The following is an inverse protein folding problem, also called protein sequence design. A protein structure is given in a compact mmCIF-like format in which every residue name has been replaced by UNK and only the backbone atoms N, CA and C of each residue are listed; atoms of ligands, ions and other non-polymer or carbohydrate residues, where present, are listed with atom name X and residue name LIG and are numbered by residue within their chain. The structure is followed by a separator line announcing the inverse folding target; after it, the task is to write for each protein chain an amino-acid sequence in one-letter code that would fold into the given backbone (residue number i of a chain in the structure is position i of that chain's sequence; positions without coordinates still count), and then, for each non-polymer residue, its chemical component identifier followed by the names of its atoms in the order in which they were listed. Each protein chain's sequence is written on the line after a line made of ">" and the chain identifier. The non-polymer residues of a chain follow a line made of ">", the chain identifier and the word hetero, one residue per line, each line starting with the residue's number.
data_IF_477536679245
#
_entry.id   IF_477536679245
#
_cell.length_a   1.000
_cell.length_b   1.000
_cell.length_c   1.000
_cell.angle_alpha   90.00
_cell.angle_beta   90.00
_cell.angle_gamma   90.00
#
_symmetry.space_group_name_H-M   'P 1'
#
loop_
_entity.id
_entity.type
_entity.pdbx_description
1 polymer ?
#
# COMPACT_ATOMS: atom_id res chain seq x y z
N UNK A 1 18.77 -27.13 -10.51
CA UNK A 1 18.05 -26.52 -8.90
C UNK A 1 16.85 -27.01 -8.41
N UNK A 2 16.62 -27.52 -7.53
CA UNK A 2 15.33 -27.27 -6.81
C UNK A 2 14.73 -25.86 -6.24
N UNK A 3 13.30 -26.12 -7.05
CA UNK A 3 12.58 -24.44 -6.60
C UNK A 3 12.27 -24.44 -5.35
N UNK A 4 11.96 -23.18 -5.00
CA UNK A 4 11.15 -23.04 -3.62
C UNK A 4 9.94 -23.14 -3.71
N UNK A 5 9.53 -23.61 -3.12
CA UNK A 5 8.05 -24.37 -2.83
C UNK A 5 7.16 -23.27 -1.92
N UNK A 6 6.14 -22.13 -2.33
CA UNK A 6 5.18 -21.19 -1.67
C UNK A 6 3.89 -21.75 -1.42
N UNK A 7 3.69 -21.86 -0.18
CA UNK A 7 2.40 -22.64 0.44
C UNK A 7 1.29 -21.21 1.14
N UNK A 8 0.27 -21.05 -0.10
CA UNK A 8 -0.56 -19.87 0.22
C UNK A 8 -1.74 -19.80 -0.57
N UNK A 9 -2.71 -18.54 -0.20
CA UNK A 9 -3.79 -18.14 -0.76
C UNK A 9 -3.61 -16.69 -1.97
N UNK A 10 -4.32 -16.73 -2.68
CA UNK A 10 -4.26 -16.00 -3.85
C UNK A 10 -4.95 -14.33 -3.10
N UNK A 11 -5.69 -14.33 -2.14
CA UNK A 11 -6.54 -13.15 -1.33
C UNK A 11 -5.22 -12.91 0.05
N UNK A 12 -4.31 -13.63 0.16
CA UNK A 12 -3.43 -13.10 1.31
C UNK A 12 -2.46 -11.79 0.71
N UNK A 13 -2.40 -11.25 1.27
CA UNK A 13 -1.08 -9.80 1.40
C UNK A 13 0.05 -10.42 1.53
N UNK A 14 -0.16 -11.06 2.81
CA UNK A 14 1.82 -11.53 2.75
C UNK A 14 2.37 -12.72 1.46
N UNK A 15 1.22 -13.38 1.25
CA UNK A 15 1.59 -14.08 0.13
C UNK A 15 1.70 -13.20 -1.11
N UNK A 16 0.94 -12.27 -1.22
CA UNK A 16 1.14 -11.12 -2.10
C UNK A 16 2.47 -10.85 -2.28
N UNK A 17 2.99 -10.23 -1.24
CA UNK A 17 4.22 -9.22 -1.30
C UNK A 17 5.64 -10.66 -1.61
N UNK A 18 5.03 -11.61 -0.68
CA UNK A 18 6.39 -12.31 -1.11
C UNK A 18 6.51 -13.03 -2.50
N UNK A 19 5.10 -13.16 -3.13
CA UNK A 19 5.55 -13.10 -5.00
C UNK A 19 5.95 -12.20 -5.13
N UNK A 20 5.80 -11.27 -5.30
CA UNK A 20 6.41 -10.05 -5.58
C UNK A 20 7.75 -9.72 -5.39
N UNK A 21 8.49 -9.56 -4.41
CA UNK A 21 9.86 -10.24 -3.88
C UNK A 21 10.73 -10.96 -4.43
N UNK A 22 10.07 -12.43 -4.49
CA UNK A 22 10.67 -13.63 -4.86
C UNK A 22 10.98 -12.97 -6.82
N UNK A 23 9.57 -12.24 -7.15
CA UNK A 23 9.60 -12.07 -8.66
C UNK A 23 10.68 -11.11 -9.23
N UNK A 24 10.70 -9.97 -8.66
CA UNK A 24 11.48 -9.05 -8.79
C UNK A 24 12.84 -9.34 -8.85
N UNK A 25 13.44 -10.20 -7.77
CA UNK A 25 14.48 -10.89 -7.60
C UNK A 25 15.12 -11.80 -8.22
N UNK A 26 13.97 -12.45 -9.33
CA UNK A 26 14.02 -13.73 -10.24
C UNK A 26 14.36 -14.92 -9.53
N UNK A 27 13.93 -14.85 -8.61
CA UNK A 27 14.01 -16.64 -7.64
C UNK A 27 12.19 -17.27 -7.67
N UNK A 28 12.98 -18.64 -8.82
CA UNK A 28 12.02 -19.21 -9.04
C UNK A 28 11.36 -19.97 -7.61
N UNK A 29 10.13 -19.86 -8.09
CA UNK A 29 9.53 -21.18 -6.91
C UNK A 29 8.07 -21.65 -7.51
N UNK A 30 7.45 -22.97 -7.09
CA UNK A 30 6.25 -23.19 -7.44
C UNK A 30 5.75 -22.82 -6.49
N UNK A 31 4.19 -22.24 -6.77
CA UNK A 31 3.21 -21.58 -6.18
C UNK A 31 2.16 -23.12 -5.83
N UNK A 32 1.82 -23.11 -4.70
CA UNK A 32 1.11 -24.49 -3.84
C UNK A 32 -0.44 -23.83 -3.30
N UNK A 33 -1.40 -23.31 -4.08
CA UNK A 33 -3.01 -22.86 -4.02
C UNK A 33 -3.95 -23.59 -2.83
N UNK A 34 -3.60 -23.31 -1.53
CA UNK A 34 -4.16 -23.77 -0.26
C UNK A 34 -5.96 -23.85 -0.78
N UNK A 35 -6.62 -23.08 -1.80
CA UNK A 35 -7.81 -23.37 -1.71
C UNK A 35 -8.23 -24.20 -3.14
N UNK A 36 -7.10 -24.22 -3.67
CA UNK A 36 -7.30 -25.80 -5.18
C UNK A 36 -6.51 -27.12 -4.59
N UNK A 37 -5.91 -26.86 -3.02
CA UNK A 37 -5.21 -27.96 -3.21
C UNK A 37 -5.49 -28.34 -1.37
N UNK A 38 -6.27 -29.23 -0.76
CA UNK A 38 -6.53 -29.30 0.61
C UNK A 38 -5.80 -30.53 1.09
N UNK A 39 -4.79 -30.75 0.03
CA UNK A 39 -3.56 -31.70 0.73
C UNK A 39 -2.34 -30.44 1.64
N UNK A 40 -2.84 -29.40 0.65
CA UNK A 40 -1.44 -28.06 1.12
C UNK A 40 -1.81 -27.51 2.99
N UNK A 41 -3.73 -27.54 2.99
CA UNK A 41 -3.60 -27.55 4.47
C UNK A 41 -3.11 -28.09 5.24
N UNK A 42 -3.33 -29.55 5.12
CA UNK A 42 -2.56 -30.72 6.18
C UNK A 42 -1.15 -30.34 6.29
N UNK A 43 -0.97 -30.06 5.49
CA UNK A 43 0.82 -29.99 5.10
C UNK A 43 1.25 -28.46 6.06
N UNK A 44 0.58 -27.67 5.56
CA UNK A 44 1.16 -26.16 6.47
C UNK A 44 0.80 -26.09 7.71
N UNK A 45 -0.71 -27.10 8.86
CA UNK A 45 -0.61 -27.39 9.71
C UNK A 45 0.56 -28.38 10.36
N UNK A 46 1.15 -29.63 9.95
CA UNK A 46 1.62 -30.35 10.31
C UNK A 46 3.18 -29.36 10.17
N UNK A 47 3.50 -28.54 9.34
CA UNK A 47 4.88 -27.62 9.17
C UNK A 47 4.53 -26.80 10.42
N UNK A 48 3.68 -25.98 10.44
CA UNK A 48 3.57 -25.16 11.71
C UNK A 48 2.96 -24.88 12.83
N UNK A 49 2.86 -26.48 13.59
CA UNK A 49 2.60 -26.91 14.81
C UNK A 49 1.04 -26.69 14.98
N UNK A 50 0.26 -27.12 14.03
CA UNK A 50 -1.18 -27.08 13.95
C UNK A 50 -1.52 -25.94 13.51
N UNK A 51 -0.50 -24.52 13.29
CA UNK A 51 -1.13 -23.21 12.62
C UNK A 51 -1.33 -23.23 10.87
N UNK A 52 -2.70 -22.60 10.60
CA UNK A 52 -2.80 -22.29 9.75
C UNK A 52 -2.22 -21.14 8.68
N UNK A 53 -0.67 -20.74 9.22
CA UNK A 53 0.20 -19.24 8.65
C UNK A 53 0.42 -19.60 7.40
N UNK A 54 0.44 -18.39 6.42
CA UNK A 54 0.65 -18.34 5.09
C UNK A 54 1.58 -17.45 4.65
N UNK A 55 2.02 -17.08 4.08
CA UNK A 55 3.22 -17.72 3.84
C UNK A 55 3.96 -18.89 4.02
N UNK A 56 3.62 -20.00 3.52
CA UNK A 56 4.88 -20.91 4.54
C UNK A 56 5.95 -21.51 3.53
N UNK A 57 6.79 -21.05 3.43
CA UNK A 57 7.67 -20.81 1.92
C UNK A 57 8.92 -22.03 2.62
N UNK A 58 9.12 -23.01 1.69
CA UNK A 58 10.00 -24.55 2.02
C UNK A 58 11.17 -23.79 0.61
N UNK A 59 12.29 -23.80 1.33
CA UNK A 59 13.44 -23.73 0.68
C UNK A 59 14.16 -25.34 0.42
N UNK A 60 15.09 -25.32 -0.80
CA UNK A 60 15.83 -26.82 -0.81
C UNK A 60 16.05 -27.17 -0.02
N UNK A 61 17.08 -26.51 0.66
CA UNK A 61 17.96 -26.93 1.64
C UNK A 61 16.83 -27.79 3.41
N UNK A 62 15.93 -27.27 2.93
CA UNK A 62 14.73 -28.41 4.18
C UNK A 62 14.57 -27.02 4.90
N UNK A 63 15.35 -25.74 4.97
CA UNK A 63 14.47 -24.91 5.99
C UNK A 63 13.43 -24.64 5.08
N UNK A 64 12.38 -23.73 6.68
CA UNK A 64 11.03 -23.05 6.18
C UNK A 64 11.35 -21.72 6.87
N UNK A 65 10.26 -20.79 6.27
CA UNK A 65 9.97 -19.69 6.82
C UNK A 65 8.21 -19.31 6.62
N UNK A 66 7.86 -18.89 8.12
CA UNK A 66 7.12 -18.94 8.28
C UNK A 66 6.53 -17.34 8.07
N UNK A 67 5.79 -16.89 7.06
CA UNK A 67 4.90 -15.36 6.86
C UNK A 67 6.32 -14.64 7.10
N UNK A 68 7.41 -14.64 6.56
CA UNK A 68 8.40 -14.31 6.25
C UNK A 68 8.06 -12.75 6.08
N UNK A 69 8.95 -11.55 6.60
CA UNK A 69 8.91 -10.39 6.11
C UNK A 69 10.07 -10.44 4.92
N UNK A 70 10.19 -9.52 3.91
CA UNK A 70 11.28 -9.42 2.93
C UNK A 70 13.08 -9.50 3.44
N UNK A 71 12.67 -8.80 4.81
CA UNK A 71 14.42 -8.38 5.24
C UNK A 71 14.33 -10.18 5.43
N UNK A 72 13.65 -11.48 6.19
CA UNK A 72 14.51 -12.10 6.36
C UNK A 72 14.39 -13.35 5.14
N UNK A 73 13.37 -12.57 3.95
CA UNK A 73 13.49 -13.41 2.38
C UNK A 73 14.86 -13.31 1.82
N UNK A 74 15.52 -12.11 2.15
CA UNK A 74 16.60 -11.30 1.78
C UNK A 74 17.55 -11.88 2.32
N UNK A 75 17.37 -11.82 3.32
CA UNK A 75 19.14 -12.88 4.30
C UNK A 75 19.03 -14.10 4.15
N UNK A 76 17.75 -14.85 3.33
CA UNK A 76 17.93 -16.44 3.17
C UNK A 76 18.30 -16.39 2.20
N UNK A 77 18.03 -15.96 1.25
CA UNK A 77 18.32 -15.73 -0.31
C UNK A 77 19.72 -15.10 -0.36
N UNK A 78 20.32 -14.36 0.54
CA UNK A 78 21.66 -13.89 0.33
C UNK A 78 21.59 -12.65 -0.45
N UNK A 79 20.17 -11.69 -0.53
CA UNK A 79 20.16 -10.90 -1.91
C UNK A 79 20.54 -9.37 -0.64
N UNK A 80 22.12 -8.93 -1.72
CA UNK A 80 22.18 -7.60 -1.20
C UNK A 80 21.40 -6.73 -0.55
N UNK A 81 21.68 -6.06 0.13
CA UNK A 81 21.01 -4.50 0.83
C UNK A 81 21.77 -3.69 1.18
N UNK A 82 22.90 -3.36 0.13
CA UNK A 82 23.91 -2.73 -0.01
C UNK A 82 23.98 -1.84 -0.45
N UNK A 83 23.96 -0.37 -1.04
CA UNK A 83 24.00 0.45 -2.32
C UNK A 83 25.35 0.15 -2.99
N UNK A 84 25.43 -0.04 -3.89
CA UNK A 84 26.65 -0.01 -4.71
C UNK A 84 27.63 1.22 -4.96
N UNK A 85 26.72 1.72 -4.95
CA UNK A 85 27.91 3.71 -4.55
C UNK A 85 27.43 4.52 -3.43
N UNK A 86 28.49 5.08 -2.97
CA UNK A 86 28.23 6.08 -1.50
C UNK A 86 27.86 7.26 -1.91
N UNK A 87 27.48 7.68 -3.37
CA UNK A 87 27.22 8.61 -3.84
C UNK A 87 26.08 8.67 -4.40
N UNK A 88 24.96 9.61 -4.97
CA UNK A 88 24.23 9.92 -5.73
C UNK A 88 23.59 10.80 -6.25
N UNK A 89 23.49 11.28 -7.30
CA UNK A 89 22.55 12.23 -7.67
C UNK A 89 20.83 12.56 -7.06
N UNK A 90 19.95 11.23 -6.57
CA UNK A 90 19.01 11.63 -6.29
C UNK A 90 18.89 10.06 -5.27
N UNK A 91 18.70 10.20 -4.14
CA UNK A 91 18.43 9.22 -3.79
C UNK A 91 16.60 9.33 -3.06
N UNK A 92 15.78 8.20 -3.76
CA UNK A 92 14.47 8.40 -3.23
C UNK A 92 14.17 6.98 -1.60
N UNK A 93 13.33 7.97 -0.95
CA UNK A 93 12.69 6.97 -0.14
C UNK A 93 11.09 6.45 -0.38
N UNK A 94 11.11 4.90 -0.28
CA UNK A 94 9.80 4.32 -0.86
C UNK A 94 9.99 4.12 -2.27
N UNK A 95 9.11 2.82 -2.74
CA UNK A 95 9.28 2.43 -4.16
C UNK A 95 7.98 2.32 -4.97
N UNK A 96 7.04 3.21 -4.19
CA UNK A 96 5.77 3.17 -4.74
C UNK A 96 5.78 4.08 -6.29
N UNK A 97 4.38 3.59 -7.15
CA UNK A 97 4.49 4.78 -8.29
C UNK A 97 5.26 5.55 -8.95
N UNK A 98 4.91 6.64 -7.62
CA UNK A 98 5.64 8.23 -7.70
C UNK A 98 7.19 8.36 -7.45
N UNK A 99 7.87 7.06 -6.62
CA UNK A 99 9.04 6.79 -6.77
C UNK A 99 9.66 6.56 -7.94
N UNK A 100 9.18 5.44 -8.67
CA UNK A 100 9.51 4.54 -9.77
C UNK A 100 9.30 5.63 -11.34
N UNK A 101 8.48 6.20 -11.55
CA UNK A 101 8.22 7.23 -12.46
C UNK A 101 9.04 8.46 -12.08
N UNK A 102 9.89 9.38 -11.08
CA UNK A 102 10.65 9.96 -10.48
C UNK A 102 12.02 9.29 -10.95
N UNK A 103 12.24 8.28 -10.77
CA UNK A 103 13.47 7.25 -11.31
C UNK A 103 13.47 7.47 -12.46
N UNK A 104 12.63 7.08 -13.27
CA UNK A 104 12.87 6.59 -14.92
C UNK A 104 12.90 8.07 -15.27
N UNK A 105 12.18 9.09 -15.11
CA UNK A 105 12.51 10.69 -15.63
C UNK A 105 13.63 11.01 -15.43
N UNK A 106 14.58 10.90 -14.12
CA UNK A 106 15.39 11.42 -13.64
C UNK A 106 16.80 10.84 -14.46
N UNK A 107 16.41 9.11 -14.61
CA UNK A 107 17.96 8.44 -15.00
C UNK A 107 18.09 8.49 -16.65
N UNK A 108 16.74 8.86 -17.19
CA UNK A 108 17.00 8.96 -18.73
C UNK A 108 17.72 10.75 -19.02
N UNK A 109 17.65 10.95 -18.01
CA UNK A 109 18.71 12.56 -17.93
C UNK A 109 20.01 12.61 -17.51
N UNK A 110 20.47 10.68 -17.41
CA UNK A 110 21.92 10.62 -16.65
C UNK A 110 21.77 10.90 -15.54
N UNK A 111 21.14 10.97 -14.68
CA UNK A 111 21.30 11.29 -13.27
C UNK A 111 21.45 9.64 -12.62
N UNK A 112 22.32 9.64 -11.38
CA UNK A 112 22.93 8.45 -10.64
C UNK A 112 21.63 8.58 -9.29
N UNK A 113 20.64 7.32 -9.78
CA UNK A 113 19.43 7.34 -9.42
C UNK A 113 19.48 5.94 -7.92
N UNK A 114 19.14 6.38 -7.02
CA UNK A 114 19.00 5.13 -6.36
C UNK A 114 17.26 5.26 -5.31
N UNK A 115 16.56 4.26 -5.74
CA UNK A 115 15.36 4.00 -4.54
C UNK A 115 15.46 2.87 -3.80
N UNK A 116 15.49 3.54 -2.59
CA UNK A 116 15.40 2.44 -0.58
C UNK A 116 14.26 2.12 -0.68
N UNK A 117 13.41 1.38 -0.85
CA UNK A 117 12.32 0.46 -0.44
C UNK A 117 12.48 -0.57 0.67
N UNK A 118 11.63 -0.24 1.69
CA UNK A 118 11.25 -1.01 3.09
C UNK A 118 10.83 -2.36 2.46
N UNK A 119 10.31 -2.86 1.29
CA UNK A 119 9.93 -4.03 1.09
C UNK A 119 9.61 -4.34 -0.14
N UNK A 120 8.75 -4.97 -0.82
CA UNK A 120 9.03 -4.62 -2.64
C UNK A 120 8.63 -3.53 -2.99
N UNK A 121 8.98 -3.16 -4.14
CA UNK A 121 8.31 -2.43 -4.90
C UNK A 121 7.07 -2.37 -5.46
N UNK A 122 6.33 -1.11 -5.85
CA UNK A 122 5.16 -1.23 -6.00
C UNK A 122 4.31 -0.63 -4.76
N UNK A 123 4.68 -0.68 -3.59
CA UNK A 123 3.84 0.02 -2.35
C UNK A 123 2.46 0.04 -2.75
N UNK A 124 1.30 0.03 -2.21
CA UNK A 124 0.19 -0.27 -2.17
C UNK A 124 -0.33 -0.46 -3.44
N UNK A 125 0.41 -0.03 -4.30
CA UNK A 125 -0.19 -0.41 -5.64
C UNK A 125 0.20 -1.64 -6.23
N UNK A 126 1.52 -2.05 -5.96
CA UNK A 126 1.74 -3.89 -5.95
C UNK A 126 0.96 -4.74 -5.39
N UNK A 127 0.05 -4.23 -4.40
CA UNK A 127 -0.76 -5.02 -3.75
C UNK A 127 -2.09 -5.48 -3.60
N UNK A 128 -2.40 -4.15 -4.44
CA UNK A 128 -4.22 -3.80 -5.16
C UNK A 128 -4.12 -5.00 -6.56
N UNK A 129 -5.20 -5.96 -5.95
CA UNK A 129 -5.73 -6.62 -7.31
C UNK A 129 -5.73 -6.31 -8.44
N UNK A 130 -6.24 -5.39 -8.99
CA UNK A 130 -6.50 -4.42 -10.17
C UNK A 130 -7.17 -3.18 -10.30
N UNK A 131 -6.22 -3.09 -11.36
CA UNK A 131 -6.42 -1.27 -11.38
C UNK A 131 -7.50 -1.03 -12.93
N UNK A 132 -8.96 -0.77 -12.79
CA UNK A 132 -9.45 -0.24 -14.16
C UNK A 132 -9.41 1.10 -14.01
N UNK A 133 -9.01 2.05 -13.63
CA UNK A 133 -8.85 3.13 -13.72
C UNK A 133 -7.65 3.89 -14.20
N UNK A 134 -6.65 3.15 -14.30
CA UNK A 134 -5.31 3.47 -15.13
C UNK A 134 -5.11 3.74 -16.30
N UNK A 135 -4.56 5.04 -17.26
CA UNK A 135 -5.03 5.53 -18.40
C UNK A 135 -4.07 4.23 -19.44
N UNK A 136 -4.30 3.49 -20.68
CA UNK A 136 -3.52 2.58 -21.21
C UNK A 136 -3.65 0.95 -21.23
N UNK A 137 -4.82 1.03 -20.34
CA UNK A 137 -4.95 -0.52 -20.09
C UNK A 137 -6.36 -0.32 -19.96
N UNK A 138 -7.34 -0.50 -20.98
CA UNK A 138 -8.91 -1.14 -21.65
C UNK A 138 -9.06 -1.54 -20.82
N UNK A 139 -8.58 -2.98 -20.72
CA UNK A 139 -8.85 -4.19 -19.60
C UNK A 139 -8.57 -4.20 -18.50
N UNK A 140 -7.92 -3.07 -18.10
CA UNK A 140 -7.56 -3.35 -16.73
C UNK A 140 -5.97 -3.86 -16.60
N UNK A 141 -5.56 -3.52 -15.57
CA UNK A 141 -3.95 -4.57 -14.88
C UNK A 141 -4.39 -4.53 -14.04
N UNK A 142 -3.37 -5.74 -13.11
CA UNK A 142 -3.03 -6.27 -12.06
C UNK A 142 -2.21 -5.38 -11.54
N UNK A 143 -2.47 -4.73 -10.13
CA UNK A 143 -1.23 -4.32 -9.62
C UNK A 143 0.19 -4.43 -9.22
N UNK A 144 0.48 -5.78 -9.04
CA UNK A 144 1.90 -6.21 -8.93
C UNK A 144 2.62 -6.70 -10.20
N UNK A 145 1.68 -6.64 -11.62
CA UNK A 145 1.86 -6.63 -12.69
C UNK A 145 2.29 -5.29 -13.06
N UNK A 146 1.07 -4.35 -12.64
CA UNK A 146 2.02 -2.82 -12.94
C UNK A 146 3.30 -2.18 -12.47
N UNK A 147 3.41 -2.83 -11.24
CA UNK A 147 4.49 -2.35 -10.43
C UNK A 147 5.95 -3.00 -11.01
N UNK A 148 5.54 -4.45 -11.34
CA UNK A 148 6.93 -5.24 -12.01
C UNK A 148 7.13 -4.24 -13.47
N UNK A 149 6.11 -4.17 -14.01
CA UNK A 149 6.84 -3.62 -15.18
C UNK A 149 7.15 -1.78 -15.03
N UNK A 150 6.76 -0.85 -14.08
CA UNK A 150 7.84 0.06 -13.94
C UNK A 150 8.85 -0.42 -13.54
N UNK A 151 9.29 -1.33 -12.45
CA UNK A 151 10.68 -1.82 -11.79
C UNK A 151 10.92 -2.17 -12.61
N UNK A 152 10.56 -2.55 -13.63
CA UNK A 152 11.49 -3.30 -15.31
C UNK A 152 12.36 -2.14 -15.97
N UNK A 153 11.44 -1.35 -15.96
CA UNK A 153 11.58 0.03 -16.58
C UNK A 153 12.75 1.11 -16.10
N UNK A 154 12.73 1.19 -14.79
CA UNK A 154 13.33 1.87 -14.13
C UNK A 154 14.73 1.33 -13.90
N UNK A 155 14.90 -0.10 -14.15
CA UNK A 155 15.94 -0.74 -14.21
C UNK A 155 16.86 -0.33 -15.45
N UNK A 156 16.20 -0.39 -16.45
CA UNK A 156 16.41 -0.16 -17.89
C UNK A 156 17.39 1.11 -17.98
N UNK A 157 17.03 2.20 -17.67
CA UNK A 157 17.96 3.31 -17.30
C UNK A 157 18.98 3.12 -16.23
N UNK A 158 19.30 2.24 -15.80
CA UNK A 158 19.93 1.91 -14.64
C UNK A 158 19.97 2.60 -13.67
N UNK A 159 18.32 2.71 -13.12
CA UNK A 159 18.33 3.06 -11.39
C UNK A 159 18.43 1.96 -10.68
N UNK A 160 19.17 1.93 -9.55
CA UNK A 160 19.72 1.29 -8.22
C UNK A 160 17.94 0.92 -7.63
N UNK A 161 17.83 -0.51 -7.11
CA UNK A 161 16.64 -0.48 -6.65
C UNK A 161 17.00 -0.92 -5.40
N UNK A 162 17.42 -1.01 -3.73
CA UNK A 162 17.24 -1.49 -2.52
C UNK A 162 16.19 -2.20 -2.05
N UNK A 163 15.51 -3.13 -1.86
CA UNK A 163 14.47 -3.92 -1.44
C UNK A 163 14.91 -4.19 0.16
N UNK A 164 14.24 -4.36 0.87
CA UNK A 164 14.07 -4.92 2.33
C UNK A 164 15.03 -3.63 3.28
N UNK A 165 15.10 -2.73 3.07
CA UNK A 165 15.89 -1.33 3.58
C UNK A 165 15.31 -0.57 3.54
N UNK A 166 15.46 0.03 5.04
CA UNK A 166 14.22 1.38 4.96
C UNK A 166 15.48 2.34 5.53
N UNK A 167 15.10 3.79 5.04
CA UNK A 167 15.70 4.73 5.04
C UNK A 167 15.22 5.40 6.75
N UNK A 168 16.11 5.35 7.23
CA UNK A 168 16.14 5.72 8.91
C UNK A 168 15.97 7.04 9.38
N UNK A 169 16.68 7.78 8.67
CA UNK A 169 16.90 9.00 8.70
C UNK A 169 18.01 9.85 7.34
N UNK A 170 17.80 11.15 8.04
CA UNK A 170 18.68 11.94 6.87
C UNK A 170 18.80 13.38 7.45
N UNK A 171 20.03 13.40 7.18
CA UNK A 171 20.16 15.26 7.46
C UNK A 171 21.37 15.87 6.34
N UNK A 172 21.05 17.31 6.28
CA UNK A 172 21.68 18.09 5.25
C UNK A 172 23.11 17.90 5.74
N UNK A 173 24.48 18.13 4.68
CA UNK A 173 26.14 18.15 5.53
C UNK A 173 26.19 19.23 3.89
N UNK A 174 27.39 19.08 4.09
CA UNK A 174 28.69 20.03 3.17
C UNK A 174 28.02 19.74 1.73
N UNK A 175 28.62 18.34 1.47
CA UNK A 175 27.73 17.62 0.30
C UNK A 175 26.75 17.33 0.00
N UNK A 176 25.69 18.03 0.71
CA UNK A 176 24.09 17.50 0.07
C UNK A 176 23.10 17.15 1.26
N UNK A 177 23.14 15.72 1.41
CA UNK A 177 22.09 14.83 2.19
C UNK A 177 22.59 13.59 2.66
N UNK A 178 23.09 13.37 3.77
CA UNK A 178 23.38 12.23 4.15
C UNK A 178 22.31 11.44 4.78
N UNK A 179 22.24 10.25 4.06
CA UNK A 179 20.78 9.35 4.17
C UNK A 179 21.27 7.74 4.73
N UNK A 180 20.99 7.90 6.52
CA UNK A 180 21.17 6.75 6.95
C UNK A 180 19.97 5.66 6.79
N UNK A 181 20.44 4.17 6.54
CA UNK A 181 19.68 2.84 6.18
C UNK A 181 19.34 2.30 7.18
N UNK A 182 18.79 1.45 7.33
CA UNK A 182 18.47 -0.03 8.30
C UNK A 182 20.02 -0.83 7.78
N UNK A 183 20.63 -0.85 6.84
CA UNK A 183 21.40 -1.58 7.27
C UNK A 183 23.30 -1.18 7.78
N UNK A 184 22.86 0.35 8.39
CA UNK A 184 23.54 0.84 9.16
C UNK A 184 24.67 1.45 7.99
N UNK A 185 24.19 2.03 6.57
CA UNK A 185 24.99 2.47 5.72
C UNK A 185 24.58 3.78 5.55
N UNK A 186 25.69 4.72 4.98
CA UNK A 186 25.27 5.92 4.86
C UNK A 186 25.65 6.65 3.61
N UNK A 187 24.26 6.89 3.08
CA UNK A 187 24.47 7.37 1.17
C UNK A 187 24.67 8.57 1.39
N UNK A 188 25.14 9.33 0.31
CA UNK A 188 25.08 10.45 0.03
C UNK A 188 24.30 10.78 -1.17
N UNK A 189 23.14 12.04 -0.72
CA UNK A 189 22.53 12.11 -2.13
C UNK A 189 23.07 13.80 -2.72
N UNK A 190 22.76 14.11 -3.76
CA UNK A 190 23.00 15.27 -3.76
C UNK A 190 21.35 16.10 -3.84
N UNK A 191 20.23 15.26 -4.18
CA UNK A 191 18.82 15.63 -3.82
C UNK A 191 18.30 14.22 -3.55
N UNK A 192 16.95 14.62 -2.07
CA UNK A 192 16.40 13.71 -1.73
C UNK A 192 14.65 13.80 -2.27
N UNK A 193 14.03 12.17 -2.26
CA UNK A 193 13.02 12.32 -2.44
C UNK A 193 12.21 11.46 -1.76
N UNK A 194 11.42 11.70 -1.24
CA UNK A 194 10.18 11.72 0.04
C UNK A 194 9.04 10.98 -0.12
N UNK A 195 8.90 9.58 -1.16
CA UNK A 195 7.84 9.32 -1.58
C UNK A 195 7.11 7.73 -0.58
N UNK A 196 7.06 7.87 0.69
CA UNK A 196 6.74 6.70 1.62
C UNK A 196 5.76 6.50 1.50
N UNK A 197 4.75 7.06 0.84
CA UNK A 197 3.32 6.76 0.85
C UNK A 197 2.22 6.98 2.05
N UNK A 198 1.56 6.45 2.29
CA UNK A 198 0.34 6.52 3.43
C UNK A 198 0.16 4.79 3.71
N UNK A 199 -0.63 5.21 4.57
CA UNK A 199 -1.37 3.40 5.31
C UNK A 199 -2.82 3.63 6.06
N UNK A 200 -3.61 2.81 5.28
CA UNK A 200 -5.00 2.78 5.42
C UNK A 200 -5.06 2.73 6.81
N UNK A 201 -5.79 3.14 7.66
CA UNK A 201 -5.75 2.71 9.37
C UNK A 201 -6.73 1.42 9.18
N UNK A 202 -6.47 0.33 10.14
CA UNK A 202 -7.00 -0.26 10.62
C UNK A 202 -8.46 -0.42 11.23
N UNK A 203 -9.47 -1.14 11.49
CA UNK A 203 -10.14 -1.66 12.27
C UNK A 203 -9.85 -2.03 13.44
N UNK A 204 -8.41 -3.25 13.24
CA UNK A 204 -8.37 -3.86 14.41
C UNK A 204 -9.28 -5.01 14.39
N UNK A 205 -10.64 -5.33 13.90
CA UNK A 205 -11.32 -6.17 14.05
C UNK A 205 -11.13 -7.61 14.12
N UNK A 206 -11.19 -8.49 14.45
CA UNK A 206 -11.25 -10.30 14.34
C UNK A 206 -11.44 -10.05 12.79
N UNK A 207 -10.67 -11.11 12.37
CA UNK A 207 -10.86 -11.53 10.83
C UNK A 207 -10.44 -10.21 10.05
N UNK A 208 -10.09 -8.60 9.97
CA UNK A 208 -9.63 -7.93 9.54
C UNK A 208 -8.76 -8.48 7.82
N UNK A 209 -7.77 -8.93 8.94
CA UNK A 209 -6.60 -9.25 7.77
C UNK A 209 -6.97 -10.09 7.29
N UNK A 210 -7.16 -11.06 7.63
CA UNK A 210 -7.62 -12.91 6.61
C UNK A 210 -8.69 -12.18 4.89
N UNK A 211 -9.07 -10.41 5.53
CA UNK A 211 -10.36 -10.68 4.63
C UNK A 211 -10.12 -9.56 3.50
N UNK A 212 -8.96 -8.43 3.64
CA UNK A 212 -8.56 -7.77 3.03
C UNK A 212 -8.27 -8.38 1.35
N UNK A 213 -8.93 -7.74 0.44
CA UNK A 213 -8.74 -7.92 -0.98
C UNK A 213 -9.98 -9.23 -1.34
N UNK A 214 -10.31 -9.59 -0.10
CA UNK A 214 -11.25 -11.07 -0.20
C UNK A 214 -12.84 -10.43 -0.01
N UNK A 215 -12.69 -9.42 0.50
CA UNK A 215 -14.12 -8.31 0.84
C UNK A 215 -13.69 -7.25 1.36
N UNK A 216 -12.48 -7.07 1.85
CA UNK A 216 -12.35 -5.80 2.70
C UNK A 216 -11.98 -5.30 2.01
N UNK A 217 -12.00 -3.60 1.25
CA UNK A 217 -11.44 -2.65 0.57
C UNK A 217 -11.42 -1.46 1.08
N UNK A 218 -10.34 -0.61 0.60
CA UNK A 218 -10.19 0.41 0.68
C UNK A 218 -10.45 1.80 -0.33
N UNK A 219 -10.74 1.03 -1.53
CA UNK A 219 -11.11 2.64 -2.71
C UNK A 219 -12.00 1.63 -3.00
N UNK A 220 -13.02 2.59 -3.11
CA UNK A 220 -14.42 2.37 -3.66
C UNK A 220 -14.21 2.48 -5.28
N UNK A 221 -13.46 3.60 -5.65
CA UNK A 221 -13.41 3.41 -7.27
C UNK A 221 -12.84 2.56 -8.03
N UNK A 222 -12.05 1.68 -7.38
CA UNK A 222 -10.52 1.15 -7.58
C UNK A 222 -11.61 -0.86 -7.57
N UNK A 223 -12.48 -0.51 -6.50
CA UNK A 223 -13.27 -2.02 -6.24
C UNK A 223 -14.52 -2.41 -6.14
N UNK A 224 -15.25 -1.16 -6.07
CA UNK A 224 -16.69 -1.19 -6.04
C UNK A 224 -17.36 -1.59 -7.45
N UNK A 225 -16.94 -1.56 -8.48
CA UNK A 225 -17.08 -1.86 -10.19
C UNK A 225 -17.11 -3.55 -9.68
N UNK A 226 -16.76 -3.94 -9.31
CA UNK A 226 -16.35 -5.93 -8.56
C UNK A 226 -17.81 -6.15 -7.93
N UNK A 227 -18.59 -5.28 -7.27
CA UNK A 227 -19.98 -5.58 -6.46
C UNK A 227 -20.89 -5.13 -7.27
N UNK A 228 -21.06 -5.05 -8.53
CA UNK A 228 -22.23 -5.03 -9.25
C UNK A 228 -23.03 -5.83 -8.93
N UNK A 229 -24.19 -6.02 -8.91
CA UNK A 229 -25.65 -6.30 -8.27
C UNK A 229 -25.61 -6.82 -6.94
N UNK A 230 -24.44 -6.79 -5.95
CA UNK A 230 -24.62 -7.25 -4.54
C UNK A 230 -25.82 -5.81 -4.01
N UNK A 231 -25.91 -7.32 -2.74
CA UNK A 231 -26.97 -6.63 -1.79
C UNK A 231 -26.79 -5.67 -0.87
N UNK A 232 -25.88 -6.02 -0.30
CA UNK A 232 -25.50 -5.17 0.71
C UNK A 232 -24.36 -5.05 0.85
N UNK A 233 -23.59 -3.42 0.47
CA UNK A 233 -21.82 -3.06 1.35
C UNK A 233 -22.26 -2.13 2.17
N UNK A 234 -21.44 -2.62 3.23
CA UNK A 234 -20.78 -1.62 4.48
C UNK A 234 -19.87 -1.07 4.18
N UNK A 235 -19.95 0.38 4.76
CA UNK A 235 -18.92 2.03 4.26
C UNK A 235 -18.57 1.75 5.61
N UNK A 236 -17.19 1.61 6.44
CA UNK A 236 -16.70 2.18 7.53
C UNK A 236 -15.85 3.73 7.71
N UNK A 237 -16.65 4.32 8.74
CA UNK A 237 -16.15 5.50 8.60
C UNK A 237 -17.22 6.84 7.79
N UNK A 238 -17.92 7.80 8.49
CA UNK A 238 -18.78 8.79 8.49
C UNK A 238 -18.23 10.17 8.12
N UNK A 239 -16.38 10.26 8.02
CA UNK A 239 -16.21 11.69 7.08
C UNK A 239 -16.39 11.72 5.85
N UNK A 240 -15.71 12.84 5.27
CA UNK A 240 -15.72 12.83 3.96
C UNK A 240 -15.82 12.09 3.11
N UNK A 241 -14.89 10.89 3.30
CA UNK A 241 -14.28 10.29 1.82
C UNK A 241 -15.24 9.21 2.42
N UNK A 242 -16.00 8.32 3.95
CA UNK A 242 -16.90 7.37 3.94
C UNK A 242 -18.15 7.64 3.20
N UNK A 243 -18.29 9.33 3.17
CA UNK A 243 -19.77 9.11 2.36
C UNK A 243 -20.06 9.28 1.30
N UNK A 244 -18.85 10.14 0.70
CA UNK A 244 -18.63 10.47 -0.93
C UNK A 244 -18.20 9.10 -1.77
N UNK A 245 -17.48 8.20 -1.01
CA UNK A 245 -17.19 6.61 -1.58
C UNK A 245 -18.41 5.72 -1.33
N UNK A 246 -19.42 6.22 0.18
CA UNK A 246 -20.71 5.61 -0.31
C UNK A 246 -21.57 5.50 -0.87
N UNK A 247 -21.85 6.92 -1.37
CA UNK A 247 -22.40 7.20 -2.50
C UNK A 247 -22.14 6.78 -3.56
N UNK A 248 -20.92 6.95 -3.66
CA UNK A 248 -20.49 6.33 -5.37
C UNK A 248 -20.90 4.68 -5.22
N UNK A 249 -20.98 4.22 -3.69
CA UNK A 249 -20.79 2.36 -3.88
C UNK A 249 -22.32 2.07 -4.32
N UNK A 250 -23.25 3.32 -4.09
CA UNK A 250 -24.74 2.86 -4.44
C UNK A 250 -25.12 3.01 -5.86
N UNK A 251 -24.19 2.58 -6.97
CA UNK A 251 -24.08 2.76 -8.72
C UNK A 251 -24.23 1.52 -8.69
N UNK A 252 -23.34 0.19 -7.64
CA UNK A 252 -23.15 -0.80 -7.89
C UNK A 252 -23.90 -1.79 -7.31
N UNK A 253 -24.39 -1.50 -5.30
CA UNK A 253 -25.39 -1.99 -4.71
C UNK A 253 -26.65 -2.09 -4.84
N UNK A 254 -27.53 -2.92 -4.33
CA UNK A 254 -29.35 -2.56 -3.90
C UNK A 254 -28.85 -1.67 -3.16
N UNK A 255 -28.48 -1.67 -1.62
CA UNK A 255 -28.09 -1.14 -0.61
C UNK A 255 -26.55 -0.96 0.05
N UNK A 256 -26.42 0.20 0.65
CA UNK A 256 -25.55 0.31 1.59
C UNK A 256 -25.17 1.14 2.74
N UNK A 257 -24.85 0.17 3.32
CA UNK A 257 -24.63 1.14 5.37
C UNK A 257 -23.49 1.63 5.72
N UNK A 258 -23.80 2.67 5.88
CA UNK A 258 -22.68 3.69 7.06
C UNK A 258 -22.68 3.49 8.13
N UNK A 259 -21.49 2.49 8.92
CA UNK A 259 -21.07 2.17 10.16
C UNK A 259 -20.25 3.55 10.54
N UNK A 260 -20.50 4.20 11.65
CA UNK A 260 -19.76 5.41 12.25
C UNK A 260 -19.55 5.46 13.84
N UNK A 261 -18.68 5.33 14.44
CA UNK A 261 -18.30 5.12 15.54
C UNK A 261 -18.88 6.23 16.96
N UNK A 262 -19.25 7.51 16.34
CA UNK A 262 -19.52 8.53 16.76
C UNK A 262 -20.83 8.27 16.97
N UNK A 263 -21.15 9.59 17.08
CA UNK A 263 -22.53 9.98 18.10
C UNK A 263 -23.23 10.98 16.53
N UNK A 264 -22.32 10.91 15.62
CA UNK A 264 -22.77 12.02 14.21
C UNK A 264 -21.86 11.87 13.33
N UNK A 265 -22.26 11.90 12.39
CA UNK A 265 -21.48 12.08 10.83
C UNK A 265 -20.53 13.31 11.20
N UNK A 266 -19.23 12.90 10.57
CA UNK A 266 -18.02 14.41 10.48
C UNK A 266 -18.10 14.72 8.90
N UNK A 267 -18.24 14.34 7.77
CA UNK A 267 -18.75 14.86 6.73
C UNK A 267 -19.12 16.23 6.10
N UNK A 268 -19.05 16.84 5.75
CA UNK A 268 -19.34 18.15 5.04
C UNK A 268 -21.28 17.93 5.43
N UNK A 269 -21.83 19.18 5.74
CA UNK A 269 -23.38 19.10 6.14
C UNK A 269 -23.61 18.95 4.38
N UNK A 270 -23.18 18.99 3.43
CA UNK A 270 -23.76 18.43 2.00
C UNK A 270 -24.04 17.23 1.47
N UNK A 271 -22.82 16.64 2.19
CA UNK A 271 -22.84 14.66 2.01
C UNK A 271 -23.55 14.50 3.15
N UNK A 272 -23.56 14.41 3.85
CA UNK A 272 -24.68 14.16 5.59
C UNK A 272 -26.06 14.28 4.54
N UNK A 273 -26.52 15.52 4.21
CA UNK A 273 -27.54 15.69 3.72
C UNK A 273 -28.39 14.93 2.40
N UNK A 274 -27.14 14.44 1.68
CA UNK A 274 -27.20 13.22 0.16
C UNK A 274 -27.63 12.12 1.11
N UNK A 275 -26.81 11.80 1.70
CA UNK A 275 -26.39 10.22 2.56
C UNK A 275 -27.99 10.29 3.22
N UNK A 276 -28.25 11.00 4.08
CA UNK A 276 -29.22 10.73 5.07
C UNK A 276 -30.66 10.50 4.12
N UNK A 277 -30.84 11.42 2.93
CA UNK A 277 -31.98 11.36 1.95
C UNK A 277 -31.78 10.59 0.66
N UNK A 278 -30.47 9.36 0.84
CA UNK A 278 -30.64 8.65 -0.23
C UNK A 278 -31.42 7.64 -0.40
N UNK A 279 -32.70 6.65 -1.19
CA UNK A 279 -32.77 5.68 -0.72
C UNK A 279 -32.33 4.63 -0.77
N UNK A 280 -31.09 4.24 -1.08
CA UNK A 280 -30.32 3.04 -1.04
C UNK A 280 -28.92 3.14 0.31
N UNK A 281 -29.10 4.08 1.02
CA UNK A 281 -28.68 4.33 1.87
C UNK A 281 -29.02 4.48 3.64
N UNK A 282 -27.95 3.35 4.32
CA UNK A 282 -28.67 3.89 5.92
C UNK A 282 -27.35 4.16 6.70
N UNK A 283 -27.29 4.64 7.80
CA UNK A 283 -26.21 5.35 8.85
C UNK A 283 -26.85 4.34 10.17
N UNK A 284 -25.52 3.75 10.68
CA UNK A 284 -25.63 3.16 11.89
C UNK A 284 -24.33 4.00 12.59
N UNK A 285 -25.01 5.44 13.56
CA UNK A 285 -24.28 5.70 14.63
C UNK A 285 -24.02 5.26 16.04
N UNK A 286 -22.83 5.20 16.65
CA UNK A 286 -22.44 4.89 17.65
C UNK A 286 -22.30 3.30 17.75
N UNK A 287 -21.21 2.82 16.24
CA UNK A 287 -21.60 1.70 16.24
C UNK A 287 -20.12 1.36 15.99
N UNK A 288 -19.92 0.31 16.34
CA UNK A 288 -18.35 -0.46 15.78
C UNK A 288 -17.91 -1.42 15.04
N UNK A 289 -17.19 -2.21 14.39
CA UNK A 289 -17.07 -3.31 14.06
C UNK A 289 -16.15 -3.85 14.94
N UNK A 290 -16.73 -4.81 15.43
CA UNK A 290 -15.33 -6.53 16.17
C UNK A 290 -14.81 -7.54 15.41
N UNK A 291 -15.99 -8.08 14.17
CA UNK A 291 -15.63 -8.95 13.42
C UNK A 291 -15.84 -9.25 12.16
N UNK A 292 -15.20 -9.48 11.15
CA UNK A 292 -15.67 -9.94 9.97
C UNK A 292 -15.86 -11.37 9.76
N UNK A 293 -16.84 -11.40 9.28
CA UNK A 293 -16.49 -13.22 8.96
C UNK A 293 -16.62 -13.54 7.77
N UNK A 294 -16.14 -14.68 7.59
CA UNK A 294 -16.07 -15.56 6.02
C UNK A 294 -17.05 -16.49 5.62
N UNK A 295 -17.53 -16.98 4.48
CA UNK A 295 -18.04 -17.89 4.02
C UNK A 295 -16.74 -19.08 3.81
N UNK A 296 -17.12 -19.66 3.45
CA UNK A 296 -16.27 -21.70 3.33
C UNK A 296 -15.36 -21.03 2.16
N UNK A 297 -15.64 -20.23 1.10
CA UNK A 297 -14.64 -19.85 0.22
C UNK A 297 -14.21 -18.88 0.34
N UNK A 298 -13.74 -18.03 1.17
CA UNK A 298 -12.49 -17.12 2.13
C UNK A 298 -13.32 -15.65 1.99
N UNK A 299 -14.26 -15.40 1.16
CA UNK A 299 -15.11 -14.00 0.89
C UNK A 299 -15.55 -13.62 2.42
N UNK A 300 -16.08 -12.08 2.17
CA UNK A 300 -16.69 -11.77 3.61
C UNK A 300 -18.17 -12.51 3.09
N UNK A 301 -18.68 -12.69 4.10
CA UNK A 301 -19.99 -13.19 4.35
C UNK A 301 -20.82 -11.94 5.48
N UNK A 302 -20.08 -11.43 6.43
CA UNK A 302 -21.03 -10.23 7.35
C UNK A 302 -19.84 -9.89 8.32
N UNK A 303 -20.28 -8.51 9.09
CA UNK A 303 -19.25 -8.05 9.49
C UNK A 303 -20.71 -7.86 11.25
N UNK A 304 -20.21 -8.47 12.52
CA UNK A 304 -20.40 -8.04 13.59
C UNK A 304 -20.49 -6.56 13.49
N UNK A 305 -21.58 -6.12 14.59
CA UNK A 305 -21.49 -5.00 14.89
C UNK A 305 -21.82 -4.76 16.25
N UNK A 306 -21.26 -3.37 17.12
CA UNK A 306 -21.24 -3.63 18.19
C UNK A 306 -21.96 -2.51 18.45
N UNK A 307 -23.03 -2.15 18.83
CA UNK A 307 -23.84 -0.92 19.27
C UNK A 307 -22.81 -0.51 20.34
N UNK A 308 -22.75 0.94 20.34
CA UNK A 308 -21.51 0.88 21.36
C UNK A 308 -22.43 1.85 22.73
N UNK A 309 -23.73 2.49 22.78
CA UNK A 309 -24.73 2.67 23.92
C UNK A 309 -25.11 1.49 24.39
N UNK A 310 -25.90 0.88 23.61
CA UNK A 310 -26.43 -0.59 24.10
C UNK A 310 -25.53 -1.48 25.06
N UNK A 311 -24.03 -1.55 24.07
CA UNK A 311 -23.81 -3.14 24.12
C UNK A 311 -23.89 -4.10 23.51
N UNK A 312 -25.32 -3.65 22.59
CA UNK A 312 -25.67 -4.73 21.67
C UNK A 312 -24.75 -5.67 20.47
N UNK A 313 -24.56 -6.51 20.65
CA UNK A 313 -24.05 -7.32 19.17
C UNK A 313 -24.95 -7.95 18.23
N UNK A 314 -24.41 -7.62 17.10
CA UNK A 314 -25.76 -8.23 15.65
C UNK A 314 -24.79 -8.40 14.60
N UNK A 315 -25.28 -9.53 13.63
CA UNK A 315 -24.33 -9.68 12.56
C UNK A 315 -25.05 -9.38 11.56
N UNK A 316 -24.55 -8.48 10.54
CA UNK A 316 -24.89 -7.94 9.40
C UNK A 316 -24.48 -8.07 8.22
N UNK A 317 -25.61 -9.12 7.58
CA UNK A 317 -24.38 -9.40 6.37
C UNK A 317 -24.54 -8.55 5.12
N UNK A 318 -23.55 -8.96 4.25
CA UNK A 318 -22.87 -8.14 3.84
C UNK A 318 -21.73 -8.58 2.28
N UNK A 319 -21.72 -8.62 0.65
CA UNK A 319 -21.39 -8.68 0.22
C UNK A 319 -20.05 -8.18 0.35
N UNK A 320 -19.49 -7.07 0.42
CA UNK A 320 -18.33 -6.51 0.81
C UNK A 320 -18.49 -5.06 1.94
N UNK A 321 -17.03 -4.78 2.46
CA UNK A 321 -17.16 -3.90 2.79
C UNK A 321 -15.76 -2.86 2.72
N UNK A 322 -16.02 -1.54 3.02
CA UNK A 322 -14.75 -0.62 2.76
C UNK A 322 -14.81 0.50 3.88
N UNK A 323 -13.64 0.81 3.94
CA UNK A 323 -12.67 0.53 4.83
C UNK A 323 -12.58 2.40 5.11
N UNK A 324 -13.00 3.37 5.75
CA UNK A 324 -12.78 5.03 5.45
C UNK A 324 -12.60 5.35 6.57
N UNK A 325 -12.07 5.11 7.64
CA UNK A 325 -11.60 5.36 8.87
C UNK A 325 -9.97 6.28 9.46
N UNK A 326 -9.74 6.73 7.74
CA UNK A 326 -8.67 7.68 7.98
C UNK A 326 -7.62 6.93 7.25
N UNK A 327 -6.46 8.15 6.67
CA UNK A 327 -4.86 7.49 6.36
C UNK A 327 -3.70 8.08 6.95
N UNK A 328 -2.73 7.06 7.30
CA UNK A 328 -1.63 7.58 8.77
C UNK A 328 -0.53 7.73 7.42
N UNK A 329 -0.40 9.08 7.04
CA UNK A 329 1.66 9.26 5.95
C UNK A 329 2.48 8.56 7.02
N UNK A 330 3.18 7.95 5.82
CA UNK A 330 4.66 7.56 6.72
C UNK A 330 5.78 8.35 6.69
N UNK A 331 5.35 9.13 7.59
CA UNK A 331 6.19 10.61 8.22
C UNK A 331 7.07 10.02 9.46
N UNK A 332 6.68 9.16 10.65
CA UNK A 332 7.00 9.16 11.54
C UNK A 332 8.27 9.06 12.22
N UNK A 333 9.40 9.08 11.08
CA UNK A 333 10.63 8.63 10.86
C UNK A 333 11.13 10.16 10.90
N UNK A 334 10.74 10.93 9.83
CA UNK A 334 11.00 12.32 9.46
C UNK A 334 11.69 13.05 10.32
N UNK A 335 13.05 13.46 10.76
CA UNK A 335 13.53 14.94 11.39
C UNK A 335 12.53 15.83 11.88
N UNK A 336 12.67 16.44 12.54
CA UNK A 336 12.10 17.68 12.69
C UNK A 336 12.69 18.48 12.02
N UNK A 337 12.29 19.39 11.42
CA UNK A 337 12.32 20.37 10.67
C UNK A 337 11.69 20.22 8.91
N UNK A 338 10.79 19.29 8.54
CA UNK A 338 10.07 18.85 7.76
C UNK A 338 8.35 19.46 8.03
N UNK A 339 8.32 19.99 7.48
CA UNK A 339 6.57 20.93 7.78
C UNK A 339 5.96 20.03 6.90
N UNK A 340 5.01 19.61 8.36
CA UNK A 340 3.80 18.99 8.34
C UNK A 340 2.51 19.34 8.26
N UNK A 341 1.40 19.06 7.57
CA UNK A 341 -0.30 19.26 7.75
C UNK A 341 -0.97 19.15 9.10
N UNK A 342 -2.08 19.29 9.55
CA UNK A 342 -2.49 18.49 11.00
C UNK A 342 -2.78 17.24 11.16
N UNK A 343 -2.63 16.45 9.91
CA UNK A 343 -2.58 15.23 9.78
C UNK A 343 -1.66 13.88 9.46
N UNK A 344 -0.41 15.15 9.41
CA UNK A 344 1.03 14.40 9.77
C UNK A 344 1.77 14.44 8.30
N UNK A 345 0.80 15.01 7.08
CA UNK A 345 0.82 14.77 5.82
C UNK A 345 2.12 16.01 5.42
N UNK A 346 3.70 15.67 4.79
CA UNK A 346 4.13 16.77 3.82
C UNK A 346 4.10 17.35 3.17
N UNK A 347 3.98 19.34 3.88
CA UNK A 347 3.38 19.94 3.32
C UNK A 347 4.84 20.40 2.14
N UNK A 348 4.38 20.94 0.83
CA UNK A 348 5.32 20.86 -0.48
C UNK A 348 4.46 22.53 -0.78
N UNK A 349 5.63 23.02 -2.05
CA UNK A 349 5.24 24.06 -2.75
C UNK A 349 5.28 23.82 -3.79
N UNK A 350 4.01 24.84 -4.82
CA UNK A 350 4.02 23.91 -6.17
C UNK A 350 5.14 23.21 -6.72
N UNK A 351 6.67 23.44 -6.33
CA UNK A 351 7.26 22.40 -7.05
C UNK A 351 7.69 21.68 -6.27
N UNK A 352 6.95 20.98 -5.61
CA UNK A 352 6.99 19.56 -4.73
C UNK A 352 8.08 19.96 -3.75
N UNK A 353 8.74 21.41 -3.73
CA UNK A 353 10.13 21.31 -2.33
C UNK A 353 9.22 21.30 -0.96
N UNK A 354 10.19 20.86 -0.31
CA UNK A 354 9.57 20.62 1.45
C UNK A 354 10.24 21.65 1.88
N UNK A 355 10.09 21.87 3.26
CA UNK A 355 10.89 22.94 4.07
C UNK A 355 12.17 22.76 4.20
N UNK A 356 12.75 21.56 3.85
CA UNK A 356 14.03 21.65 3.92
C UNK A 356 14.84 21.79 2.31
N UNK A 357 16.19 22.60 1.93
CA UNK A 357 16.54 22.50 0.62
C UNK A 357 17.04 21.26 -0.04
N UNK A 358 16.96 21.30 -1.32
CA UNK A 358 17.05 19.39 -1.70
C UNK A 358 16.37 18.41 -1.50
N UNK A 359 15.64 18.56 -0.17
CA UNK A 359 14.12 17.85 -0.27
C UNK A 359 13.20 17.74 -0.86
N UNK A 360 12.61 17.04 -1.55
CA UNK A 360 11.15 16.86 -2.17
C UNK A 360 10.27 16.01 -2.16
N UNK A 361 8.71 15.92 -1.98
CA UNK A 361 8.37 14.99 -1.71
C UNK A 361 7.23 14.97 -3.13
N UNK A 362 6.70 13.31 -3.01
CA UNK A 362 5.12 13.26 -4.27
C UNK A 362 4.46 12.18 -3.32
N UNK A 363 3.80 12.01 -4.58
CA UNK A 363 2.51 11.17 -3.87
C UNK A 363 2.00 11.18 -2.65
N UNK A 364 1.34 10.08 -1.85
CA UNK A 364 0.35 9.86 -0.88
C UNK A 364 0.89 10.24 0.30
N UNK A 365 2.62 10.53 0.76
CA UNK A 365 2.93 10.75 1.90
C UNK A 365 2.25 12.22 1.53
N UNK A 366 2.32 12.91 0.27
CA UNK A 366 2.30 14.53 0.64
C UNK A 366 0.91 15.17 0.41
N UNK A 367 0.72 16.34 1.25
CA UNK A 367 -0.45 17.08 1.70
C UNK A 367 -1.17 17.53 0.24
N UNK A 368 -2.41 17.11 0.14
CA UNK A 368 -3.32 17.68 -0.63
C UNK A 368 -3.12 16.65 -1.97
N UNK A 369 -2.65 15.53 -1.79
CA UNK A 369 -2.45 14.55 -2.83
C UNK A 369 -3.79 13.65 -2.65
N UNK A 370 -4.25 13.31 -4.04
CA UNK A 370 -5.80 12.78 -4.34
C UNK A 370 -5.53 11.29 -3.90
N UNK A 371 -4.39 10.33 -3.60
CA UNK A 371 -4.60 9.26 -3.20
C UNK A 371 -4.89 8.11 -4.57
N UNK A 372 -4.75 9.09 -5.74
CA UNK A 372 -4.58 7.72 -6.99
C UNK A 372 -3.25 7.69 -7.61
N UNK A 373 -3.26 6.22 -7.84
CA UNK A 373 -2.29 5.97 -8.94
C UNK A 373 -2.00 6.85 -9.88
N UNK A 374 -2.61 7.37 -10.86
CA UNK A 374 -2.30 7.94 -11.93
C UNK A 374 -2.16 9.50 -11.39
N UNK A 375 -2.31 9.90 -10.33
CA UNK A 375 -1.85 11.22 -9.67
C UNK A 375 -0.16 11.21 -9.05
N UNK A 376 -0.27 9.89 -8.29
CA UNK A 376 1.00 9.58 -8.19
C UNK A 376 1.95 9.83 -8.63
N UNK A 377 1.90 8.59 -10.18
CA UNK A 377 2.45 8.95 -11.35
C UNK A 377 3.10 10.02 -12.07
N UNK A 378 1.73 11.51 -12.21
CA UNK A 378 1.85 12.51 -12.19
C UNK A 378 2.83 13.60 -11.53
N UNK A 379 2.75 13.61 -10.01
CA UNK A 379 3.58 13.50 -9.35
C UNK A 379 4.69 13.42 -9.53
N UNK A 380 4.97 12.46 -9.51
CA UNK A 380 6.66 11.51 -9.74
C UNK A 380 6.84 12.22 -10.78
N UNK A 381 6.49 12.52 -12.28
CA UNK A 381 6.95 13.17 -13.17
C UNK A 381 7.40 14.21 -13.32
N UNK A 382 6.53 15.35 -12.60
CA UNK A 382 6.71 16.66 -12.32
C UNK A 382 7.72 16.84 -11.42
N UNK A 383 8.00 16.11 -10.35
CA UNK A 383 8.82 16.01 -9.22
C UNK A 383 10.42 15.74 -9.89
N UNK A 384 10.56 15.07 -11.06
CA UNK A 384 11.95 14.81 -11.02
C UNK A 384 12.36 15.90 -12.16
N UNK A 385 11.12 16.96 -12.89
CA UNK A 385 11.55 17.89 -13.56
C UNK A 385 12.22 19.07 -12.56
N UNK A 386 11.57 19.51 -11.49
CA UNK A 386 12.05 20.02 -10.59
C UNK A 386 12.96 19.88 -9.53
N UNK A 387 13.45 18.43 -9.29
CA UNK A 387 14.43 17.84 -9.00
C UNK A 387 15.88 18.54 -10.10
N UNK A 388 15.60 17.90 -11.07
CA UNK A 388 16.47 19.00 -12.27
C UNK A 388 16.82 19.85 -12.15
N UNK A 389 15.94 21.06 -12.19
CA UNK A 389 16.45 22.39 -11.74
C UNK A 389 17.00 22.44 -11.43
N UNK A 390 16.45 21.92 -9.61
CA UNK A 390 17.58 22.26 -8.34
C UNK A 390 18.60 21.56 -8.45
N UNK A 391 19.52 20.33 -8.90
CA UNK A 391 20.40 20.12 -9.35
C UNK A 391 21.43 20.93 -10.49
N UNK A 392 20.96 21.51 -11.42
CA UNK A 392 20.98 22.30 -12.28
C UNK A 392 21.82 23.73 -11.60
N UNK A 393 21.20 24.00 -10.46
CA UNK A 393 21.29 25.09 -9.68
C UNK A 393 22.84 25.15 -9.09
N UNK A 394 22.63 24.14 -8.70
CA UNK A 394 23.70 23.84 -7.78
C UNK A 394 25.49 23.57 -8.62
N UNK A 395 25.62 23.63 -9.42
CA UNK A 395 26.58 23.82 -10.86
C UNK A 395 26.77 25.24 -10.95
#
# INVERSE_FOLDING_TARGET
>A
MEKLRVIGASWCPDCKRAKVFLGQHRIAYDWVDMENNPGAIAEVERLNNGKRSIPTILFPDGSILVEPSNDELADKLEISRSAENDCYDLVIAGGGPASLTTAIYAARENLKVLIVEKSAVGGQAGVTERFDNYPGFPDGIGGAELAERFALQAKRYGVEILQAVRVESFKSSDMGIDVKTSTNQTIQARALMLATGSTYRRTDAIGEDDLIGAGIHFCATCDGPFYKGAKELVVLGGGNSGLEEGLFLTQFAEHVTVIERGDSLKGSKLLQEKVLNHEKMSVKLNSGVKEFTSTEGGKLRSVIVEELDSGNVYEHLADGAFVFIGLDPNTKWLPSGIDLDERGFIKTDQMFRTSIAGVFAAGDVRAGSTKQLASAVGDGAATAIQIRYYLDSLN
#
